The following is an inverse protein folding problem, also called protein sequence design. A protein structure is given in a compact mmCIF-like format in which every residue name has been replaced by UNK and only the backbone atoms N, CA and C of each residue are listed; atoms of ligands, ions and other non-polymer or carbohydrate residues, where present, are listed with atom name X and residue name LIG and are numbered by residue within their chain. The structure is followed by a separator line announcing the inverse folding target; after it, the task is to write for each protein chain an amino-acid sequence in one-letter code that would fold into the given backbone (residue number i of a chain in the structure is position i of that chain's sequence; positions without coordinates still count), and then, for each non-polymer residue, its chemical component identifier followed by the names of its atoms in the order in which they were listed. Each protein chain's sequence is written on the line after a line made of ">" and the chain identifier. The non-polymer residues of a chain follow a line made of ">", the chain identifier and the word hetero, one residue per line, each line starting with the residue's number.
data_IF_715360530665
#
_entry.id   IF_715360530665
#
_cell.length_a   1.000
_cell.length_b   1.000
_cell.length_c   1.000
_cell.angle_alpha   90.00
_cell.angle_beta   90.00
_cell.angle_gamma   90.00
#
_symmetry.space_group_name_H-M   'P 1'
#
loop_
_entity.id
_entity.type
_entity.pdbx_description
1 polymer ?
#
# COMPACT_ATOMS: atom_id res chain seq x y z
N UNK A 1 19.55 14.29 8.25
CA UNK A 1 20.99 15.07 7.27
C UNK A 1 20.13 14.68 5.92
N UNK A 2 19.90 15.59 5.30
CA UNK A 2 19.18 15.79 3.81
C UNK A 2 19.96 15.58 2.88
N UNK A 3 19.97 15.26 1.58
CA UNK A 3 20.37 15.21 0.21
C UNK A 3 19.54 15.30 -0.72
N UNK A 4 20.52 15.91 -1.32
CA UNK A 4 19.86 16.38 -2.72
C UNK A 4 20.23 15.77 -3.82
N UNK A 5 19.38 15.15 -5.07
CA UNK A 5 19.98 14.75 -6.36
C UNK A 5 18.76 15.38 -7.77
N UNK A 6 19.16 15.40 -8.73
CA UNK A 6 18.49 15.76 -9.83
C UNK A 6 16.68 15.57 -9.61
N UNK A 7 16.43 13.95 -9.55
CA UNK A 7 15.01 13.57 -9.73
C UNK A 7 14.47 13.20 -8.15
N UNK A 8 15.32 13.20 -7.26
CA UNK A 8 14.81 12.54 -5.91
C UNK A 8 15.69 13.45 -4.83
N UNK A 9 15.19 13.38 -3.61
CA UNK A 9 15.72 13.42 -2.08
C UNK A 9 15.48 12.76 -1.06
N UNK A 10 16.94 12.50 0.08
CA UNK A 10 16.63 11.55 0.73
C UNK A 10 17.07 12.44 1.87
N UNK A 11 16.11 11.72 2.90
CA UNK A 11 16.36 12.32 4.59
C UNK A 11 16.48 11.36 5.29
N UNK A 12 17.93 11.69 5.65
CA UNK A 12 18.74 10.01 6.52
C UNK A 12 18.05 10.55 8.19
N UNK A 13 16.73 9.44 8.33
CA UNK A 13 16.48 9.71 9.99
C UNK A 13 17.89 9.52 11.07
N UNK A 14 18.25 10.92 11.72
CA UNK A 14 19.31 10.90 12.64
C UNK A 14 18.61 10.40 14.14
N UNK A 15 17.49 10.18 14.14
CA UNK A 15 16.65 10.08 15.31
C UNK A 15 15.66 8.33 14.98
N UNK A 16 16.20 7.59 14.23
CA UNK A 16 16.09 5.98 14.11
C UNK A 16 16.41 5.47 15.33
N UNK A 17 15.13 4.73 16.04
CA UNK A 17 15.48 4.13 17.50
C UNK A 17 15.83 2.82 17.04
N UNK A 18 16.50 2.11 17.60
CA UNK A 18 16.66 0.61 17.60
C UNK A 18 15.56 0.13 17.94
N UNK A 19 15.00 -1.32 17.04
CA UNK A 19 13.89 -2.09 17.08
C UNK A 19 13.48 -2.48 18.75
N UNK A 20 14.42 -2.41 19.90
CA UNK A 20 14.34 -2.51 20.82
C UNK A 20 13.96 -1.51 21.82
N UNK A 21 13.50 -0.12 21.77
CA UNK A 21 12.69 0.59 22.55
C UNK A 21 11.31 0.50 22.49
N UNK A 22 10.82 0.18 23.87
CA UNK A 22 9.76 0.23 23.63
C UNK A 22 9.25 1.30 23.96
N UNK A 23 8.47 1.37 23.12
CA UNK A 23 7.40 2.63 22.78
C UNK A 23 6.26 1.70 22.18
N UNK A 24 5.17 2.05 22.92
CA UNK A 24 3.76 1.24 22.50
C UNK A 24 3.13 1.59 21.14
N UNK A 25 3.56 1.00 19.91
CA UNK A 25 3.48 0.99 18.72
C UNK A 25 1.90 0.24 18.70
N UNK A 26 0.85 0.10 17.61
CA UNK A 26 0.10 -0.91 17.58
C UNK A 26 0.47 -2.18 17.16
N UNK A 27 0.03 -3.43 17.79
CA UNK A 27 0.97 -4.41 17.50
C UNK A 27 0.65 -5.37 16.17
N UNK A 28 1.22 -4.63 15.07
CA UNK A 28 1.45 -4.80 13.48
C UNK A 28 2.25 -6.59 13.83
N UNK A 29 1.82 -7.03 14.32
CA UNK A 29 3.16 -8.25 14.48
C UNK A 29 2.08 -10.07 14.14
N UNK A 30 3.07 -10.23 14.17
CA UNK A 30 2.74 -12.22 13.71
C UNK A 30 1.49 -12.73 14.22
N UNK A 31 1.32 -12.28 15.47
CA UNK A 31 -0.30 -12.27 16.23
C UNK A 31 -1.33 -12.04 15.55
N UNK A 32 -1.46 -11.03 14.85
CA UNK A 32 -2.07 -10.10 14.19
C UNK A 32 -2.65 -10.88 13.47
N UNK A 33 -0.85 -10.54 12.54
CA UNK A 33 -1.12 -11.60 11.15
C UNK A 33 -1.78 -13.04 11.25
N UNK A 34 -1.55 -13.76 12.05
CA UNK A 34 -1.85 -14.77 12.09
C UNK A 34 -3.67 -15.12 11.73
N UNK A 35 -4.56 -14.06 12.99
CA UNK A 35 -5.61 -13.72 12.51
C UNK A 35 -6.23 -13.86 11.09
N UNK A 36 -5.63 -12.83 10.34
CA UNK A 36 -5.83 -11.71 9.28
C UNK A 36 -5.20 -13.18 8.32
N UNK A 37 -4.57 -14.08 8.24
CA UNK A 37 -4.22 -14.92 7.25
C UNK A 37 -5.21 -16.24 7.36
N UNK A 38 -5.56 -16.44 8.83
CA UNK A 38 -6.23 -17.24 8.36
C UNK A 38 -8.02 -16.98 8.17
N UNK A 39 -8.56 -15.69 7.90
CA UNK A 39 -9.51 -15.28 7.63
C UNK A 39 -9.19 -14.74 5.58
N UNK A 40 -8.00 -14.71 5.10
CA UNK A 40 -7.69 -14.50 3.61
C UNK A 40 -7.89 -15.68 3.47
N UNK A 41 -7.78 -16.72 3.75
CA UNK A 41 -6.75 -18.24 3.72
C UNK A 41 -8.21 -18.79 3.64
N UNK A 42 -9.64 -18.02 4.29
CA UNK A 42 -11.14 -18.52 3.43
C UNK A 42 -11.74 -17.97 2.78
N UNK A 43 -11.14 -17.18 2.11
CA UNK A 43 -11.63 -16.58 0.70
C UNK A 43 -12.00 -17.21 -0.14
N UNK A 44 -12.74 -17.07 -1.85
CA UNK A 44 -12.15 -17.48 -2.88
C UNK A 44 -11.04 -17.08 -3.47
N UNK A 45 -10.43 -17.81 -4.42
CA UNK A 45 -9.44 -17.10 -4.84
C UNK A 45 -8.23 -17.10 -4.20
N UNK A 46 -8.20 -17.01 -2.93
CA UNK A 46 -6.73 -16.70 -2.32
C UNK A 46 -5.67 -17.62 -2.74
N UNK A 47 -4.48 -17.36 -2.96
CA UNK A 47 -3.48 -17.35 -3.08
C UNK A 47 -2.11 -16.86 -2.48
N UNK A 48 -1.58 -17.00 -1.96
CA UNK A 48 0.36 -16.50 -1.89
C UNK A 48 0.60 -15.74 -3.29
N UNK A 49 0.73 -14.37 -3.26
CA UNK A 49 0.77 -13.45 -4.22
C UNK A 49 2.40 -13.83 -4.63
N UNK A 50 2.67 -13.92 -5.67
CA UNK A 50 4.51 -14.04 -6.14
C UNK A 50 5.70 -13.72 -5.62
N UNK A 51 6.22 -13.89 -4.99
CA UNK A 51 7.47 -13.62 -4.74
C UNK A 51 8.84 -13.42 -5.73
N UNK A 52 8.67 -12.38 -6.87
CA UNK A 52 9.54 -12.33 -7.81
C UNK A 52 11.17 -11.94 -7.63
N UNK A 53 11.90 -13.13 -7.61
CA UNK A 53 13.91 -13.04 -7.49
C UNK A 53 13.61 -12.53 -8.96
N UNK A 54 14.30 -11.06 -8.62
CA UNK A 54 14.86 -10.59 -10.14
C UNK A 54 17.34 -10.89 -9.77
N UNK A 55 17.34 -12.04 -10.47
CA UNK A 55 18.62 -13.10 -9.70
C UNK A 55 19.63 -12.48 -10.83
N UNK A 56 19.17 -12.03 -11.69
CA UNK A 56 20.15 -11.46 -12.93
C UNK A 56 20.39 -10.08 -12.83
N UNK A 57 19.60 -9.11 -12.36
CA UNK A 57 19.19 -8.21 -12.06
C UNK A 57 20.74 -7.88 -10.86
N UNK A 58 20.25 -8.79 -9.94
CA UNK A 58 20.72 -9.00 -8.49
C UNK A 58 22.56 -9.17 -8.97
N UNK A 59 22.44 -10.08 -9.79
CA UNK A 59 24.43 -10.39 -10.49
C UNK A 59 24.72 -9.22 -11.19
N UNK A 60 24.29 -8.66 -11.28
CA UNK A 60 24.30 -7.55 -12.58
C UNK A 60 24.94 -6.35 -11.61
N UNK A 61 24.02 -5.99 -10.62
CA UNK A 61 24.71 -4.97 -9.28
C UNK A 61 25.92 -5.47 -8.49
N UNK A 62 25.68 -6.63 -8.38
CA UNK A 62 27.08 -7.66 -7.39
C UNK A 62 26.05 -7.71 -6.19
N UNK A 63 25.02 -7.57 -6.08
CA UNK A 63 24.64 -7.56 -4.79
C UNK A 63 23.84 -9.43 -4.52
N UNK A 64 23.43 -9.80 -3.26
CA UNK A 64 22.91 -10.82 -2.98
C UNK A 64 21.80 -11.40 -3.41
N UNK A 65 20.39 -10.53 -3.42
CA UNK A 65 19.28 -10.34 -4.20
C UNK A 65 18.54 -9.51 -4.41
N UNK A 66 17.69 -9.24 -5.03
CA UNK A 66 16.74 -8.18 -5.22
C UNK A 66 15.26 -9.32 -5.12
N UNK A 67 14.25 -9.27 -4.16
CA UNK A 67 13.08 -9.73 -4.30
C UNK A 67 12.34 -8.82 -4.63
N UNK A 68 10.81 -9.17 -5.28
CA UNK A 68 9.73 -8.05 -5.26
C UNK A 68 8.71 -8.83 -4.60
N UNK A 69 8.29 -8.34 -4.14
CA UNK A 69 6.41 -9.23 -3.70
C UNK A 69 5.19 -8.48 -4.69
N UNK A 70 4.92 -9.73 -5.57
CA UNK A 70 3.80 -8.78 -6.65
C UNK A 70 2.20 -8.84 -6.57
N UNK A 71 2.44 -7.44 -5.67
CA UNK A 71 0.52 -7.62 -5.89
C UNK A 71 0.08 -7.49 -6.50
N UNK A 72 0.11 -7.43 -7.82
CA UNK A 72 -0.67 -7.35 -8.93
C UNK A 72 -1.54 -8.42 -9.72
N UNK A 73 -1.31 -9.43 -8.93
CA UNK A 73 -2.14 -10.89 -8.69
C UNK A 73 -3.27 -11.08 -7.59
N UNK A 74 -3.41 -10.04 -6.58
CA UNK A 74 -4.13 -10.23 -5.44
C UNK A 74 -5.77 -10.67 -5.95
N UNK A 75 -6.40 -11.22 -5.73
CA UNK A 75 -7.42 -11.88 -5.69
C UNK A 75 -8.32 -11.17 -7.35
N UNK A 76 -7.00 -11.08 -7.81
CA UNK A 76 -7.94 -10.04 -10.02
C UNK A 76 -7.74 -9.09 -9.49
N UNK A 77 -7.84 -8.46 -8.17
CA UNK A 77 -8.08 -6.90 -8.30
C UNK A 77 -6.55 -6.09 -9.10
N UNK A 78 -5.94 -6.72 -9.73
CA UNK A 78 -4.81 -6.05 -9.64
C UNK A 78 -3.93 -5.10 -9.17
N UNK A 79 -4.25 -4.68 -7.75
CA UNK A 79 -4.27 -4.37 -6.80
C UNK A 79 -3.84 -4.73 -5.80
N UNK A 80 -3.24 -4.43 -4.14
CA UNK A 80 -2.91 -5.00 -3.04
C UNK A 80 -4.33 -4.41 -1.84
N UNK A 81 -5.37 -3.51 -2.10
CA UNK A 81 -5.93 -2.43 -1.30
C UNK A 81 -7.62 -3.95 -0.66
N UNK A 82 -7.84 -4.75 -1.81
CA UNK A 82 -8.88 -5.77 -1.60
C UNK A 82 -8.15 -6.68 0.11
N UNK A 83 -7.43 -6.50 0.65
CA UNK A 83 -6.84 -7.16 1.43
C UNK A 83 -7.39 -6.58 3.15
N UNK A 84 -7.03 -5.34 2.68
CA UNK A 84 -7.51 -4.21 4.05
C UNK A 84 -8.54 -4.73 3.59
N UNK A 85 -9.56 -3.82 2.51
CA UNK A 85 -11.18 -3.75 2.42
C UNK A 85 -11.62 -4.98 2.78
N UNK A 86 -11.44 -5.97 3.04
CA UNK A 86 -12.05 -7.10 3.07
C UNK A 86 -12.04 -7.70 4.72
N UNK A 87 -10.85 -7.43 4.90
CA UNK A 87 -10.45 -7.72 6.89
C UNK A 87 -11.20 -6.67 7.32
N UNK A 88 -11.04 -5.63 6.90
CA UNK A 88 -11.99 -4.40 7.92
C UNK A 88 -13.59 -4.51 8.00
N UNK A 89 -14.11 -5.00 6.24
CA UNK A 89 -14.87 -5.53 6.22
C UNK A 89 -15.72 -6.37 7.67
N UNK A 90 -14.82 -7.90 7.30
CA UNK A 90 -15.56 -9.18 8.40
C UNK A 90 -15.52 -8.18 9.49
N UNK A 91 -14.54 -7.68 9.95
CA UNK A 91 -14.27 -7.26 11.61
C UNK A 91 -15.39 -6.53 11.71
N UNK A 92 -15.91 -5.65 11.08
CA UNK A 92 -17.26 -4.63 11.02
C UNK A 92 -18.27 -5.57 11.45
N UNK A 93 -18.62 -6.51 10.63
CA UNK A 93 -19.39 -7.38 10.07
C UNK A 93 -19.51 -8.26 11.31
N UNK A 94 -18.36 -8.68 11.84
CA UNK A 94 -18.55 -9.69 12.96
C UNK A 94 -19.41 -8.28 14.04
N UNK A 95 -18.63 -7.74 14.55
CA UNK A 95 -19.23 -6.75 15.66
C UNK A 95 -20.54 -6.34 15.46
N UNK A 96 -20.72 -5.99 14.45
CA UNK A 96 -22.42 -5.59 13.69
C UNK A 96 -23.39 -6.77 14.30
N UNK A 97 -22.68 -7.78 14.11
CA UNK A 97 -23.52 -9.43 14.07
C UNK A 97 -23.11 -9.95 15.50
N UNK A 98 -22.37 -9.55 16.32
CA UNK A 98 -22.14 -10.05 17.63
C UNK A 98 -21.98 -11.00 17.64
N UNK A 99 -20.44 -11.15 16.79
CA UNK A 99 -19.81 -12.52 16.54
C UNK A 99 -18.28 -12.58 16.84
N UNK A 100 -18.01 -13.63 17.56
CA UNK A 100 -16.06 -13.25 18.00
C UNK A 100 -15.35 -13.45 16.66
N UNK A 101 -14.66 -12.60 16.02
CA UNK A 101 -14.17 -13.00 14.55
C UNK A 101 -12.89 -14.02 14.60
N UNK A 102 -12.64 -14.59 15.65
CA UNK A 102 -11.75 -15.57 15.75
C UNK A 102 -12.22 -16.79 15.50
N UNK A 103 -13.56 -17.04 15.68
CA UNK A 103 -14.23 -18.10 15.62
C UNK A 103 -15.24 -18.75 14.57
N UNK A 104 -15.06 -17.35 13.61
CA UNK A 104 -15.97 -17.54 12.38
C UNK A 104 -14.60 -17.34 10.78
N UNK A 105 -15.24 -17.02 9.90
CA UNK A 105 -14.46 -16.97 8.56
C UNK A 105 -15.51 -16.32 7.71
N UNK A 106 -14.82 -16.32 6.68
CA UNK A 106 -15.30 -16.00 4.97
C UNK A 106 -17.13 -17.03 5.00
N UNK A 107 -16.63 -18.64 5.16
CA UNK A 107 -17.43 -19.25 5.05
C UNK A 107 -18.85 -18.90 6.29
N UNK A 108 -19.18 -18.39 6.99
CA UNK A 108 -19.88 -18.04 8.12
C UNK A 108 -20.69 -17.47 7.10
N UNK A 109 -19.92 -16.16 6.28
CA UNK A 109 -21.01 -15.11 5.87
C UNK A 109 -22.02 -15.72 4.94
N UNK A 110 -21.77 -16.71 3.93
CA UNK A 110 -22.55 -17.57 3.09
C UNK A 110 -23.77 -18.37 2.94
N UNK A 111 -23.79 -18.19 4.62
CA UNK A 111 -24.98 -19.07 5.34
C UNK A 111 -26.54 -17.94 4.67
N UNK A 112 -27.65 -18.14 4.09
CA UNK A 112 -28.55 -17.48 3.60
C UNK A 112 -29.01 -16.23 4.65
N UNK A 113 -29.25 -16.70 5.62
CA UNK A 113 -29.77 -16.02 7.33
C UNK A 113 -28.43 -14.96 7.50
N UNK A 114 -27.40 -14.78 7.57
CA UNK A 114 -26.49 -13.92 7.70
C UNK A 114 -26.37 -12.78 6.50
N UNK A 115 -26.57 -14.09 5.17
CA UNK A 115 -26.57 -12.58 4.04
C UNK A 115 -27.34 -11.99 3.83
N UNK A 116 -28.64 -12.30 4.11
CA UNK A 116 -29.67 -11.63 4.61
C UNK A 116 -29.72 -10.15 5.37
N UNK A 117 -28.70 -10.63 6.47
CA UNK A 117 -28.71 -9.60 7.48
C UNK A 117 -27.77 -8.54 6.83
N UNK A 118 -26.29 -9.55 6.12
CA UNK A 118 -25.59 -8.53 5.30
C UNK A 118 -25.74 -7.46 4.24
N UNK A 119 -26.72 -8.03 3.76
CA UNK A 119 -27.47 -7.18 2.76
C UNK A 119 -28.23 -5.65 3.12
N UNK A 120 -28.59 -5.68 4.53
CA UNK A 120 -28.98 -4.51 4.87
C UNK A 120 -27.84 -3.55 5.48
N UNK A 121 -26.58 -4.18 5.34
CA UNK A 121 -25.58 -2.54 5.61
C UNK A 121 -25.07 -2.68 4.54
N UNK A 122 -24.94 -0.82 4.07
CA UNK A 122 -24.23 -0.52 3.09
C UNK A 122 -23.19 0.30 3.76
N UNK A 123 -21.51 0.18 3.01
CA UNK A 123 -20.78 0.97 3.47
C UNK A 123 -20.75 2.14 2.21
N UNK A 124 -19.27 3.05 2.58
CA UNK A 124 -19.31 4.05 1.76
C UNK A 124 -17.90 4.43 1.88
N UNK A 125 -17.03 4.55 1.18
CA UNK A 125 -15.76 5.56 1.05
C UNK A 125 -15.51 6.53 0.04
N UNK A 126 -14.13 7.17 -0.11
CA UNK A 126 -14.02 8.68 -0.95
C UNK A 126 -12.12 7.50 -1.40
N UNK A 127 -11.94 7.81 -2.51
CA UNK A 127 -11.13 6.54 -3.16
C UNK A 127 -10.54 7.38 -4.82
N UNK A 128 -8.94 7.17 -4.94
CA UNK A 128 -8.53 7.65 -6.55
C UNK A 128 -9.29 6.17 -7.48
N UNK A 129 -9.27 4.76 -6.68
CA UNK A 129 -9.48 3.73 -7.37
C UNK A 129 -9.78 2.07 -6.36
N UNK A 130 -8.26 2.00 -6.26
CA UNK A 130 -7.80 0.90 -5.46
C UNK A 130 -8.26 0.17 -4.14
N UNK A 131 -8.64 0.98 -3.53
CA UNK A 131 -9.79 0.94 -2.01
C UNK A 131 -10.85 0.78 -2.86
N UNK A 132 -11.35 1.91 -3.48
CA UNK A 132 -13.01 1.40 -3.60
C UNK A 132 -12.99 0.19 -4.46
N UNK A 133 -12.32 -0.16 -5.05
CA UNK A 133 -12.08 -1.41 -5.89
C UNK A 133 -11.86 -2.86 -4.87
N UNK A 134 -11.26 -2.57 -3.81
CA UNK A 134 -11.33 -3.60 -2.87
C UNK A 134 -12.49 -3.51 -1.84
N UNK A 135 -12.69 -2.50 -2.01
CA UNK A 135 -14.23 -2.03 -1.04
C UNK A 135 -15.72 -2.71 -1.42
N UNK A 136 -15.45 -2.39 -3.00
CA UNK A 136 -16.81 -3.13 -4.05
C UNK A 136 -16.50 -4.29 -4.31
N UNK A 137 -15.52 -4.86 -4.11
CA UNK A 137 -15.05 -6.66 -4.09
C UNK A 137 -15.64 -6.90 -2.88
N UNK A 138 -14.96 -6.31 -1.79
CA UNK A 138 -15.44 -7.02 -0.13
C UNK A 138 -16.52 -6.82 -0.17
N UNK A 139 -17.56 -5.94 -0.49
CA UNK A 139 -19.27 -5.58 -0.61
C UNK A 139 -19.70 -7.04 -1.37
N UNK A 140 -19.11 -7.03 -2.24
CA UNK A 140 -19.90 -8.61 -3.08
C UNK A 140 -20.10 -9.84 -2.35
N UNK A 141 -18.41 -10.09 -1.53
CA UNK A 141 -18.03 -11.50 -0.97
C UNK A 141 -19.07 -11.38 0.00
N UNK A 142 -19.63 -10.61 0.89
CA UNK A 142 -20.42 -10.56 1.86
C UNK A 142 -21.71 -10.28 1.43
N UNK A 143 -22.16 -9.78 0.66
CA UNK A 143 -23.37 -9.78 0.13
C UNK A 143 -24.22 -8.16 0.85
N UNK A 144 -23.44 -7.61 0.76
CA UNK A 144 -23.43 -6.33 1.36
C UNK A 144 -23.36 -5.22 0.06
N UNK A 145 -23.81 -3.89 -0.09
CA UNK A 145 -24.02 -2.81 -1.02
C UNK A 145 -22.91 -1.70 -0.51
N UNK A 146 -22.53 -0.88 -1.44
CA UNK A 146 -21.57 0.01 -1.00
C UNK A 146 -21.25 1.40 -2.09
N UNK A 147 -21.07 2.26 -1.81
CA UNK A 147 -20.90 3.36 -2.74
C UNK A 147 -19.70 4.14 -2.83
N UNK A 148 -19.04 4.33 -3.23
CA UNK A 148 -17.79 4.95 -3.73
C UNK A 148 -17.92 5.98 -4.16
N UNK A 149 -17.06 6.96 -3.68
CA UNK A 149 -17.14 8.45 -4.23
C UNK A 149 -15.34 8.60 -4.83
N UNK A 150 -15.29 8.94 -5.92
CA UNK A 150 -14.21 9.44 -6.56
C UNK A 150 -13.51 11.25 -6.66
N UNK A 151 -12.55 11.34 -6.30
CA UNK A 151 -12.53 13.11 -6.65
C UNK A 151 -12.67 13.41 -8.35
N UNK A 152 -12.74 14.91 -7.87
CA UNK A 152 -12.75 15.74 -9.28
C UNK A 152 -11.49 14.97 -10.43
N UNK A 153 -11.57 15.32 -11.11
CA UNK A 153 -10.34 14.49 -12.37
C UNK A 153 -9.78 13.07 -12.86
N UNK A 154 -10.37 12.34 -11.60
CA UNK A 154 -10.07 10.79 -11.81
C UNK A 154 -10.63 10.02 -13.22
N UNK A 155 -9.80 9.22 -13.09
CA UNK A 155 -10.26 8.81 -14.69
C UNK A 155 -11.22 7.74 -15.00
N UNK A 156 -12.34 8.04 -15.73
CA UNK A 156 -13.64 7.07 -15.94
C UNK A 156 -12.72 5.57 -15.95
N UNK A 157 -12.03 4.67 -16.36
CA UNK A 157 -11.48 3.37 -16.54
C UNK A 157 -11.83 2.87 -14.62
N UNK A 158 -10.77 3.38 -14.40
CA UNK A 158 -11.10 3.39 -12.78
C UNK A 158 -12.39 3.17 -11.85
N UNK A 159 -13.41 4.25 -12.22
CA UNK A 159 -14.79 4.37 -12.42
C UNK A 159 -15.32 3.02 -12.69
N UNK A 160 -15.05 2.80 -13.26
CA UNK A 160 -15.54 1.00 -14.16
C UNK A 160 -15.25 0.44 -13.30
N UNK A 161 -13.91 0.26 -13.68
CA UNK A 161 -13.29 -0.93 -12.38
C UNK A 161 -13.89 -1.19 -10.90
N UNK A 162 -14.44 -0.20 -10.64
CA UNK A 162 -14.73 -0.45 -9.02
C UNK A 162 -16.18 -0.91 -9.56
N UNK A 163 -17.36 -0.66 -10.32
CA UNK A 163 -18.38 -1.13 -10.57
C UNK A 163 -18.11 -2.33 -10.64
N UNK A 164 -17.37 -3.13 -11.46
CA UNK A 164 -17.14 -4.40 -12.39
C UNK A 164 -16.32 -5.15 -11.01
N UNK A 165 -15.37 -4.88 -10.06
CA UNK A 165 -15.09 -5.49 -9.25
C UNK A 165 -16.23 -5.89 -7.99
N UNK A 166 -17.27 -5.75 -8.02
CA UNK A 166 -17.92 -6.01 -6.93
C UNK A 166 -19.80 -5.49 -7.16
N UNK A 167 -19.68 -4.98 -6.13
CA UNK A 167 -21.17 -4.68 -5.58
C UNK A 167 -21.27 -3.00 -5.21
N UNK A 168 -20.94 -2.77 -5.76
CA UNK A 168 -20.87 -0.79 -5.36
C UNK A 168 -21.02 -0.26 -6.80
N UNK A 169 -21.58 1.24 -5.85
CA UNK A 169 -22.05 2.23 -7.20
C UNK A 169 -20.96 3.31 -7.24
N UNK A 170 -20.36 3.84 -7.84
CA UNK A 170 -18.94 4.52 -8.23
C UNK A 170 -19.72 5.82 -8.72
N UNK A 171 -19.09 6.85 -8.24
CA UNK A 171 -19.23 8.50 -8.95
C UNK A 171 -18.64 9.35 -8.77
N UNK A 172 -17.76 9.65 -9.96
CA UNK A 172 -16.92 11.11 -10.38
C UNK A 172 -17.51 12.42 -9.88
N UNK A 173 -17.09 12.82 -8.89
CA UNK A 173 -17.76 13.85 -7.71
C UNK A 173 -16.48 15.13 -8.36
N UNK A 174 -17.55 16.41 -8.17
CA UNK A 174 -17.12 17.56 -8.39
C UNK A 174 -16.03 18.36 -7.18
N UNK A 175 -15.84 17.54 -5.95
CA UNK A 175 -14.85 17.75 -4.61
C UNK A 175 -13.39 17.60 -5.30
N UNK A 176 -12.56 18.07 -4.94
CA UNK A 176 -10.79 17.29 -4.27
C UNK A 176 -11.57 16.03 -2.98
N UNK A 177 -10.19 15.55 -3.07
CA UNK A 177 -10.17 14.15 -2.30
C UNK A 177 -10.19 14.71 -0.72
N UNK A 178 -9.92 15.48 -0.12
CA UNK A 178 -10.72 15.64 1.06
C UNK A 178 -11.81 16.13 1.54
N UNK A 179 -12.51 16.95 0.30
CA UNK A 179 -13.93 17.31 0.35
C UNK A 179 -15.02 15.65 -0.08
N UNK A 180 -14.75 14.61 -0.71
CA UNK A 180 -14.83 13.76 -1.44
C UNK A 180 -15.16 12.76 0.26
N UNK A 181 -13.60 12.90 1.00
CA UNK A 181 -14.01 11.91 2.32
C UNK A 181 -15.14 12.45 3.40
N UNK A 182 -15.21 14.24 3.04
CA UNK A 182 -15.90 14.65 4.09
C UNK A 182 -17.39 14.38 3.93
N UNK A 183 -17.41 14.43 2.51
CA UNK A 183 -18.55 14.38 1.86
C UNK A 183 -19.08 12.72 2.06
N UNK A 184 -18.57 12.16 1.92
CA UNK A 184 -19.18 10.04 2.12
C UNK A 184 -19.29 9.76 3.93
N UNK A 185 -18.21 10.83 4.95
CA UNK A 185 -18.26 10.48 5.91
C UNK A 185 -20.10 11.45 6.79
N UNK A 186 -20.12 12.46 5.83
CA UNK A 186 -21.66 12.98 6.20
C UNK A 186 -22.72 12.15 5.86
N UNK A 187 -22.50 11.20 4.65
CA UNK A 187 -23.55 10.87 4.55
C UNK A 187 -23.36 9.30 4.94
N UNK A 188 -22.79 8.94 5.44
CA UNK A 188 -22.64 7.63 6.19
C UNK A 188 -23.33 8.08 7.78
N UNK A 189 -23.27 9.43 8.38
CA UNK A 189 -23.83 9.89 9.29
C UNK A 189 -25.42 10.21 9.37
N UNK A 190 -25.61 10.07 8.51
CA UNK A 190 -27.19 10.64 7.92
C UNK A 190 -27.78 9.47 7.27
N UNK A 191 -27.02 8.58 6.54
CA UNK A 191 -28.08 7.30 6.33
C UNK A 191 -27.91 5.97 6.78
N UNK A 192 -26.93 5.93 8.27
CA UNK A 192 -26.35 4.89 9.07
C UNK A 192 -26.02 4.29 7.85
N UNK A 193 -24.84 4.92 7.39
CA UNK A 193 -23.96 3.64 6.30
C UNK A 193 -22.66 3.79 7.87
N UNK A 194 -21.71 2.79 6.94
CA UNK A 194 -20.67 2.56 7.10
C UNK A 194 -19.75 3.33 6.79
N UNK A 195 -18.85 4.39 6.69
CA UNK A 195 -17.59 4.58 6.40
C UNK A 195 -16.61 3.19 6.67
N UNK A 196 -15.62 3.11 5.64
CA UNK A 196 -14.42 2.40 5.08
C UNK A 196 -13.54 3.08 4.94
N UNK A 197 -12.84 4.13 4.95
CA UNK A 197 -11.83 5.11 4.57
C UNK A 197 -10.63 3.98 5.19
N UNK A 198 -9.40 4.61 4.44
CA UNK A 198 -8.10 3.74 4.52
C UNK A 198 -7.20 4.83 5.15
N UNK A 199 -7.66 5.87 5.90
CA UNK A 199 -6.82 6.92 6.80
C UNK A 199 -7.69 7.20 7.67
N UNK A 200 -6.89 7.55 8.86
CA UNK A 200 -7.25 8.07 10.18
C UNK A 200 -7.41 9.01 10.94
N UNK A 201 -8.41 9.65 11.54
CA UNK A 201 -8.16 10.81 12.37
C UNK A 201 -8.79 10.64 13.66
N UNK A 202 -9.06 11.53 14.32
CA UNK A 202 -9.76 11.80 15.49
C UNK A 202 -10.66 11.17 16.01
N UNK A 203 -11.58 9.96 16.53
CA UNK A 203 -12.78 9.68 16.67
C UNK A 203 -12.71 8.41 15.36
N UNK A 204 -11.74 8.35 14.35
CA UNK A 204 -12.21 7.18 13.45
C UNK A 204 -10.71 6.32 13.35
N UNK A 205 -10.22 5.40 14.11
CA UNK A 205 -9.22 4.98 13.94
C UNK A 205 -9.41 3.53 14.27
N UNK A 206 -10.41 2.90 14.76
CA UNK A 206 -10.63 1.58 14.65
C UNK A 206 -10.84 1.21 13.19
N UNK A 207 -11.39 1.60 12.38
CA UNK A 207 -11.30 0.49 10.96
C UNK A 207 -10.51 1.12 10.33
N UNK A 208 -9.56 2.11 10.09
CA UNK A 208 -8.33 2.31 9.66
C UNK A 208 -7.16 1.51 10.06
N UNK A 209 -7.24 0.91 11.78
CA UNK A 209 -6.54 -0.52 11.99
C UNK A 209 -6.22 -1.40 11.82
N UNK A 210 -7.91 -1.72 11.38
CA UNK A 210 -8.36 -3.59 10.58
C UNK A 210 -7.84 -3.54 9.33
N UNK A 211 -7.81 -2.18 8.38
CA UNK A 211 -7.43 -1.89 6.87
C UNK A 211 -5.99 -2.40 7.00
N UNK A 212 -5.56 -1.53 8.01
CA UNK A 212 -3.96 -1.88 8.18
C UNK A 212 -4.13 -3.89 8.57
N UNK A 213 -4.24 -3.96 9.62
CA UNK A 213 -4.25 -5.22 9.42
C UNK A 213 -4.21 -6.22 8.73
N UNK A 214 -5.36 -6.00 7.31
CA UNK A 214 -5.76 -6.82 6.48
C UNK A 214 -4.35 -6.71 5.42
N UNK A 215 -3.58 -5.52 5.69
CA UNK A 215 -1.93 -5.53 4.41
C UNK A 215 -1.03 -6.48 5.46
N UNK A 216 -1.12 -6.65 6.48
CA UNK A 216 -0.07 -7.85 6.73
C UNK A 216 0.15 -8.87 6.44
N UNK A 217 -1.03 -9.65 5.65
CA UNK A 217 -0.92 -10.75 5.13
C UNK A 217 0.15 -10.74 3.82
N UNK A 218 0.48 -9.69 3.10
CA UNK A 218 0.98 -9.59 1.87
C UNK A 218 2.83 -9.85 2.41
N UNK A 219 2.99 -8.94 4.00
CA UNK A 219 4.55 -8.90 4.54
C UNK A 219 4.55 -10.20 5.17
N UNK A 220 3.73 -10.70 5.99
CA UNK A 220 3.49 -12.61 6.12
C UNK A 220 3.61 -13.62 5.30
N UNK A 221 3.36 -12.91 3.97
CA UNK A 221 3.87 -13.91 2.96
C UNK A 221 4.83 -13.76 2.44
N UNK A 222 5.40 -12.82 2.16
CA UNK A 222 6.92 -12.70 1.67
C UNK A 222 7.62 -12.81 2.73
N UNK A 223 7.76 -12.84 4.05
CA UNK A 223 8.69 -13.05 4.82
C UNK A 223 8.67 -14.73 4.64
N UNK A 224 7.32 -15.73 4.76
CA UNK A 224 7.21 -16.60 4.87
C UNK A 224 8.36 -17.41 3.51
N UNK A 225 7.89 -16.44 2.34
CA UNK A 225 8.49 -16.96 0.79
C UNK A 225 9.89 -16.72 0.84
N UNK A 226 10.46 -15.67 1.44
CA UNK A 226 11.73 -15.92 1.89
C UNK A 226 12.80 -16.50 2.57
N UNK A 227 11.62 -17.37 3.32
CA UNK A 227 12.42 -18.65 4.05
C UNK A 227 13.85 -18.34 4.79
N UNK A 228 14.92 -18.81 4.45
CA UNK A 228 16.20 -18.52 5.23
C UNK A 228 16.89 -17.37 4.87
N UNK A 229 16.12 -16.51 3.79
CA UNK A 229 16.83 -15.19 3.10
C UNK A 229 16.36 -14.15 4.40
N UNK A 230 17.28 -13.47 4.57
CA UNK A 230 17.11 -12.15 5.92
C UNK A 230 17.10 -10.99 4.57
N UNK A 231 16.09 -10.13 4.78
CA UNK A 231 16.35 -8.80 3.92
C UNK A 231 16.60 -8.11 4.67
N UNK A 232 18.01 -7.49 4.08
CA UNK A 232 19.15 -6.07 4.87
C UNK A 232 18.90 -4.61 5.12
N UNK A 233 17.65 -4.52 3.53
CA UNK A 233 17.10 -3.15 2.89
C UNK A 233 15.56 -3.63 2.82
N UNK A 234 14.97 -2.94 3.16
CA UNK A 234 13.09 -2.81 2.47
C UNK A 234 12.86 -1.25 2.12
N UNK A 235 12.05 -1.37 0.96
CA UNK A 235 11.97 -0.18 0.55
C UNK A 235 10.41 -0.70 0.66
N UNK A 236 9.66 0.84 0.82
CA UNK A 236 8.23 0.86 0.75
C UNK A 236 7.70 2.20 0.47
N UNK A 237 7.20 2.03 -0.43
CA UNK A 237 6.19 3.31 -0.94
C UNK A 237 4.93 3.66 -0.13
N UNK A 238 4.61 5.10 -0.16
CA UNK A 238 3.58 5.33 0.75
C UNK A 238 2.94 6.27 0.11
N UNK A 239 1.16 6.43 0.22
CA UNK A 239 0.54 7.43 0.24
C UNK A 239 0.64 8.14 1.78
N UNK A 240 -0.09 7.92 2.65
CA UNK A 240 -0.93 8.42 3.68
C UNK A 240 -0.02 7.24 4.64
N UNK A 241 0.99 6.42 3.93
CA UNK A 241 1.79 5.46 5.14
C UNK A 241 1.10 3.98 5.84
N UNK A 242 -0.24 4.21 5.72
CA UNK A 242 -0.97 3.28 6.72
C UNK A 242 -0.54 1.52 5.79
N UNK A 243 0.01 1.17 4.61
CA UNK A 243 0.45 0.44 4.33
C UNK A 243 2.06 -0.49 5.04
N UNK A 244 2.59 1.21 4.34
CA UNK A 244 3.61 1.06 5.05
C UNK A 244 4.51 1.06 6.34
N UNK A 245 3.74 1.31 7.09
CA UNK A 245 3.97 0.98 8.64
C UNK A 245 3.28 -0.08 9.12
N UNK A 246 2.72 -0.73 8.91
CA UNK A 246 1.96 -1.93 9.15
C UNK A 246 3.07 -2.89 8.55
N UNK A 247 3.28 -2.55 7.03
CA UNK A 247 4.54 -3.90 6.74
C UNK A 247 5.80 -3.46 7.55
N UNK A 248 6.52 -2.31 7.41
CA UNK A 248 7.66 -2.47 8.39
C UNK A 248 7.57 -2.98 10.05
N UNK A 249 6.57 -2.34 10.48
CA UNK A 249 6.24 -2.93 11.99
C UNK A 249 6.00 -4.73 11.64
N UNK A 250 5.54 -5.38 10.85
CA UNK A 250 5.51 -6.89 11.27
C UNK A 250 7.17 -7.04 10.61
N UNK A 251 7.56 -6.91 9.47
CA UNK A 251 8.81 -6.95 9.11
C UNK A 251 10.05 -6.85 10.49
N UNK A 252 9.67 -5.46 10.92
CA UNK A 252 10.53 -5.47 11.69
C UNK A 252 10.41 -6.23 13.26
N UNK A 253 9.28 -6.83 13.64
CA UNK A 253 8.81 -7.65 14.99
C UNK A 253 9.53 -9.34 13.92
N UNK A 254 9.44 -9.45 12.82
CA UNK A 254 9.89 -10.76 12.46
C UNK A 254 11.71 -10.85 12.14
N UNK A 255 12.38 -9.62 12.39
CA UNK A 255 13.71 -9.94 11.98
C UNK A 255 14.46 -9.17 13.08
N UNK A 256 14.45 -8.98 14.42
CA UNK A 256 14.14 -8.22 15.22
C UNK A 256 16.14 -8.10 16.11
N UNK A 257 16.51 -9.47 15.31
CA UNK A 257 17.77 -9.67 15.72
C UNK A 257 19.02 -9.09 14.89
N UNK A 258 18.54 -8.86 13.46
CA UNK A 258 18.68 -8.32 12.49
C UNK A 258 18.11 -7.72 11.14
N UNK A 259 17.45 -6.12 12.33
CA UNK A 259 16.54 -5.49 11.65
C UNK A 259 16.96 -5.04 10.41
N UNK A 260 15.84 -4.99 9.02
CA UNK A 260 16.33 -4.56 7.88
C UNK A 260 16.82 -2.75 8.18
N UNK A 261 17.37 -2.35 6.94
CA UNK A 261 17.34 -0.95 7.02
C UNK A 261 15.98 -0.56 6.20
N UNK A 262 14.60 0.17 6.91
CA UNK A 262 13.95 0.43 6.34
C UNK A 262 13.69 1.94 5.80
N UNK A 263 13.38 1.72 4.45
CA UNK A 263 13.41 3.21 3.90
C UNK A 263 12.03 3.31 3.02
N UNK A 264 11.58 4.58 3.42
CA UNK A 264 9.99 5.10 2.97
C UNK A 264 10.33 6.25 1.99
N UNK A 265 9.26 5.16 0.46
CA UNK A 265 9.42 6.32 -0.56
C UNK A 265 8.23 6.71 -0.83
N UNK A 266 8.29 7.90 -1.75
CA UNK A 266 7.29 8.58 -1.76
C UNK A 266 7.10 10.02 -2.90
N UNK A 267 5.61 10.04 -3.72
CA UNK A 267 6.11 11.21 -4.60
C UNK A 267 6.58 12.63 -4.39
N UNK A 268 7.63 13.63 -4.84
CA UNK A 268 7.41 14.81 -4.48
C UNK A 268 6.83 15.69 -4.15
N UNK A 269 5.96 15.85 -5.07
CA UNK A 269 4.90 17.03 -4.72
C UNK A 269 3.54 16.21 -3.48
N UNK A 270 3.65 15.05 -3.19
CA UNK A 270 2.66 14.26 -2.09
C UNK A 270 3.45 13.83 -1.03
N UNK A 271 4.29 14.22 -0.59
CA UNK A 271 5.41 13.70 0.29
C UNK A 271 5.27 13.77 1.32
N UNK A 272 4.46 13.53 2.31
CA UNK A 272 3.98 14.37 3.50
C UNK A 272 4.46 13.29 4.86
N UNK A 273 5.03 12.14 4.46
CA UNK A 273 5.63 11.74 5.84
C UNK A 273 7.21 12.12 5.81
N UNK A 274 8.09 12.57 4.34
CA UNK A 274 8.93 13.00 4.11
C UNK A 274 9.07 14.54 5.23
N UNK A 275 8.07 15.21 4.81
CA UNK A 275 7.64 16.75 5.25
C UNK A 275 7.63 16.34 6.81
N UNK A 276 7.09 15.57 7.19
CA UNK A 276 6.80 15.18 9.14
C UNK A 276 8.24 14.77 9.55
N UNK A 277 8.82 13.86 8.66
CA UNK A 277 10.12 13.78 9.22
C UNK A 277 11.29 15.00 9.03
N UNK A 278 11.04 15.34 8.43
CA UNK A 278 12.20 16.71 8.24
C UNK A 278 11.71 17.95 9.38
N UNK A 279 10.39 18.46 9.63
CA UNK A 279 9.96 19.09 10.42
C UNK A 279 10.50 18.43 12.21
N UNK A 280 10.53 17.40 12.29
CA UNK A 280 11.04 16.76 13.23
C UNK A 280 10.36 17.13 14.62
N UNK A 281 9.80 17.81 14.82
CA UNK A 281 8.33 17.55 16.12
C UNK A 281 7.46 16.29 16.66
N UNK A 282 7.73 15.33 15.86
CA UNK A 282 7.14 14.03 15.45
C UNK A 282 5.69 14.51 15.76
N UNK A 283 4.89 15.45 14.80
CA UNK A 283 3.86 15.28 14.56
C UNK A 283 3.49 14.67 13.29
N UNK A 284 2.28 15.07 12.23
CA UNK A 284 2.04 14.88 11.35
C UNK A 284 1.88 16.19 10.74
N UNK A 285 2.13 16.53 9.76
CA UNK A 285 1.99 17.42 8.45
C UNK A 285 1.99 17.46 7.00
N UNK A 286 0.57 18.35 6.96
CA UNK A 286 -0.18 17.64 5.91
C UNK A 286 0.68 18.78 4.40
N UNK A 287 0.81 18.12 3.49
CA UNK A 287 1.30 19.04 2.29
C UNK A 287 0.03 19.81 1.45
N UNK A 288 0.23 21.07 1.51
CA UNK A 288 -0.83 21.95 1.18
C UNK A 288 -1.45 22.27 -0.42
N UNK A 289 -3.07 22.20 -0.88
CA UNK A 289 -2.81 22.63 -2.18
C UNK A 289 -3.03 20.90 -2.61
N UNK A 290 -3.43 20.97 -3.95
CA UNK A 290 -3.21 19.78 -4.39
C UNK A 290 -2.57 19.13 -5.08
N UNK A 291 -1.54 17.71 -4.57
CA UNK A 291 -0.26 17.87 -5.33
C UNK A 291 -0.91 16.74 -6.46
N UNK A 292 -0.35 16.51 -7.70
CA UNK A 292 -0.02 16.53 -8.95
C UNK A 292 0.91 15.55 -9.07
N UNK A 293 0.80 14.08 -9.07
CA UNK A 293 1.92 12.62 -9.34
C UNK A 293 0.81 11.54 -10.50
N UNK A 294 1.59 11.42 -11.38
CA UNK A 294 1.28 10.04 -11.51
C UNK A 294 0.78 8.85 -10.78
N UNK A 295 1.82 8.79 -9.76
CA UNK A 295 1.48 7.68 -8.87
C UNK A 295 0.44 7.83 -7.98
N UNK A 296 -0.71 7.35 -8.45
CA UNK A 296 -1.97 8.08 -8.22
C UNK A 296 -2.19 7.65 -6.78
N UNK A 297 -2.07 6.01 -6.41
CA UNK A 297 -2.22 5.44 -5.16
C UNK A 297 -1.47 6.16 -3.86
N UNK A 298 -0.48 7.24 -4.41
CA UNK A 298 0.48 7.80 -3.63
C UNK A 298 -0.05 8.76 -3.04
N UNK A 299 -0.71 9.62 -3.71
CA UNK A 299 -1.45 10.99 -4.05
C UNK A 299 -1.85 11.50 -3.08
N UNK A 300 -1.74 11.56 -1.80
CA UNK A 300 -2.12 11.67 -0.69
C UNK A 300 -1.02 12.86 0.69
N UNK A 301 -1.99 13.71 1.04
CA UNK A 301 -1.57 15.03 1.42
C UNK A 301 -1.24 14.83 2.91
N UNK A 302 -1.59 13.70 3.51
CA UNK A 302 -1.62 13.83 5.14
C UNK A 302 -1.62 12.37 5.63
N UNK A 303 -0.12 12.34 6.20
CA UNK A 303 0.02 11.19 6.83
C UNK A 303 -0.78 10.27 8.02
N UNK A 304 -1.32 8.68 8.00
CA UNK A 304 -2.07 8.42 8.91
C UNK A 304 -1.33 8.02 10.33
N UNK A 305 -2.26 8.92 11.38
CA UNK A 305 -1.67 9.49 12.27
C UNK A 305 -1.38 7.40 12.87
N UNK A 306 -1.76 6.76 12.80
CA UNK A 306 -1.98 5.09 13.37
C UNK A 306 -0.18 4.44 13.36
N UNK A 307 0.05 4.87 12.19
CA UNK A 307 1.70 4.18 11.75
C UNK A 307 2.37 5.29 11.61
N UNK A 308 2.57 6.71 11.69
CA UNK A 308 3.41 7.74 12.04
C UNK A 308 4.35 7.61 12.84
N UNK A 309 4.07 7.18 14.66
CA UNK A 309 4.94 7.10 15.22
C UNK A 309 5.75 6.01 14.95
N UNK A 310 5.20 5.04 14.05
CA UNK A 310 6.58 3.99 14.10
C UNK A 310 7.21 4.28 12.97
N UNK A 311 7.00 4.48 11.70
CA UNK A 311 7.27 5.00 10.19
C UNK A 311 8.29 6.36 11.23
N UNK A 312 8.14 7.09 12.19
CA UNK A 312 8.90 8.05 12.32
C UNK A 312 9.79 7.72 13.14
N UNK A 313 10.01 6.56 13.97
CA UNK A 313 10.92 6.18 15.07
C UNK A 313 11.68 5.02 14.43
N UNK A 314 11.60 4.53 13.30
CA UNK A 314 12.01 3.33 12.73
C UNK A 314 12.41 2.94 11.22
N UNK A 315 11.99 4.06 10.49
CA UNK A 315 12.48 4.92 9.08
C UNK A 315 14.05 4.69 9.80
N UNK A 316 14.63 4.72 8.10
CA UNK A 316 16.04 4.78 8.14
C UNK A 316 16.68 5.78 7.42
N UNK A 317 15.44 5.81 6.49
CA UNK A 317 15.39 6.85 5.42
C UNK A 317 14.27 7.05 5.27
N UNK A 318 13.87 8.25 4.72
CA UNK A 318 12.75 8.94 4.12
C UNK A 318 13.34 9.66 2.03
N UNK A 319 12.27 9.10 1.33
CA UNK A 319 12.76 9.58 -0.02
C UNK A 319 11.68 10.38 -0.80
N UNK A 320 11.70 11.25 -1.47
CA UNK A 320 10.68 11.59 -1.94
C UNK A 320 11.17 11.93 -3.55
N UNK A 321 10.13 11.45 -4.57
CA UNK A 321 10.83 10.63 -6.01
C UNK A 321 10.30 11.38 -6.77
N UNK A 322 10.50 11.92 -8.27
CA UNK A 322 9.75 12.79 -9.23
C UNK A 322 8.81 11.36 -9.53
N UNK A 323 8.31 12.12 -10.96
CA UNK A 323 7.33 11.12 -11.57
C UNK A 323 8.31 10.35 -12.58
N UNK A 324 9.44 10.46 -13.25
CA UNK A 324 10.57 9.81 -14.05
C UNK A 324 10.78 8.97 -13.30
N UNK A 325 10.93 8.65 -11.99
CA UNK A 325 11.77 7.83 -11.26
C UNK A 325 10.67 5.89 -11.11
N UNK A 326 9.15 6.67 -11.07
CA UNK A 326 8.72 5.57 -11.61
C UNK A 326 8.83 4.59 -12.56
N UNK A 327 8.53 5.62 -13.78
CA UNK A 327 8.43 5.75 -15.04
C UNK A 327 9.54 5.13 -15.40
N UNK A 328 10.87 5.03 -14.76
CA UNK A 328 12.18 4.30 -14.86
C UNK A 328 11.86 2.80 -14.29
N UNK A 329 11.42 2.42 -13.20
CA UNK A 329 11.10 1.43 -12.29
C UNK A 329 9.96 0.26 -13.44
N UNK A 330 8.78 1.25 -13.87
CA UNK A 330 8.05 0.42 -14.62
C UNK A 330 8.40 -0.16 -15.69
N UNK A 331 9.35 0.49 -16.70
CA UNK A 331 10.34 0.49 -17.66
C UNK A 331 11.38 -0.97 -17.49
N UNK A 332 11.69 -1.24 -16.48
CA UNK A 332 12.72 -2.02 -16.22
C UNK A 332 12.18 -3.32 -15.58
N UNK A 333 11.22 -3.01 -14.98
CA UNK A 333 10.28 -4.43 -14.44
C UNK A 333 9.87 -4.91 -15.59
N UNK A 334 9.42 -3.91 -17.07
CA UNK A 334 8.51 -4.69 -18.01
C UNK A 334 9.66 -5.48 -18.87
N UNK A 335 10.93 -4.79 -18.74
CA UNK A 335 11.67 -4.87 -19.60
C UNK A 335 13.00 -5.80 -18.71
N UNK A 336 13.13 -7.00 -17.78
CA UNK A 336 13.84 -7.19 -16.94
C UNK A 336 15.44 -7.92 -17.85
N UNK A 337 16.37 -7.91 -17.05
CA UNK A 337 17.80 -8.54 -17.88
C UNK A 337 17.79 -9.82 -18.22
N UNK A 338 18.17 -10.94 -18.88
CA UNK A 338 18.32 -12.07 -18.46
C UNK A 338 17.37 -13.06 -18.47
N UNK A 339 17.21 -13.75 -17.67
CA UNK A 339 15.70 -14.58 -17.45
C UNK A 339 15.43 -14.55 -16.34
N UNK A 340 15.13 -13.34 -15.87
CA UNK A 340 14.68 -13.09 -15.06
C UNK A 340 13.27 -12.27 -15.54
N UNK A 341 12.10 -12.88 -14.64
CA UNK A 341 10.62 -12.50 -14.70
C UNK A 341 10.11 -11.16 -14.78
N UNK A 342 9.36 -10.60 -16.10
CA UNK A 342 8.54 -9.48 -16.09
C UNK A 342 7.67 -9.28 -14.51
N UNK A 343 7.89 -7.99 -14.35
CA UNK A 343 6.54 -8.05 -13.04
C UNK A 343 5.78 -6.50 -13.85
N UNK A 344 4.54 -6.65 -13.47
CA UNK A 344 3.32 -5.85 -14.17
C UNK A 344 3.49 -5.08 -13.20
N UNK A 345 3.88 -3.81 -13.02
CA UNK A 345 3.87 -2.88 -12.01
C UNK A 345 3.80 -1.52 -12.50
N UNK A 346 2.47 -1.12 -12.14
CA UNK A 346 2.09 0.38 -11.89
C UNK A 346 2.61 1.27 -11.49
N UNK A 347 2.29 2.77 -11.57
CA UNK A 347 2.84 4.30 -11.37
C UNK A 347 3.00 4.07 -9.57
N UNK A 348 2.26 3.33 -9.12
CA UNK A 348 2.31 3.63 -7.50
C UNK A 348 3.45 2.56 -6.91
N UNK A 349 3.50 0.98 -8.19
CA UNK A 349 3.74 -0.04 -7.74
C UNK A 349 5.66 0.33 -8.18
N UNK A 350 5.94 1.02 -8.81
CA UNK A 350 6.72 1.14 -9.47
C UNK A 350 8.05 1.57 -8.66
N UNK A 351 7.91 2.72 -8.03
CA UNK A 351 8.90 3.88 -7.53
C UNK A 351 9.94 3.16 -7.11
N UNK A 352 9.64 2.55 -6.31
CA UNK A 352 10.74 1.51 -5.13
C UNK A 352 12.00 0.90 -5.87
N UNK A 353 10.99 0.59 -6.74
CA UNK A 353 12.74 -0.25 -7.59
C UNK A 353 12.90 0.99 -9.04
N UNK A 354 12.77 1.60 -8.66
CA UNK A 354 13.22 2.79 -9.89
C UNK A 354 14.17 3.46 -9.10
N UNK A 355 14.38 3.80 -7.70
CA UNK A 355 14.83 4.50 -6.84
C UNK A 355 16.12 3.29 -6.19
N UNK A 356 15.51 1.85 -6.62
CA UNK A 356 16.63 1.31 -6.33
C UNK A 356 17.55 1.06 -7.37
N UNK A 357 16.89 0.87 -8.39
CA UNK A 357 18.03 0.97 -9.60
C UNK A 357 19.07 2.27 -9.65
N UNK A 358 18.44 3.14 -9.40
CA UNK A 358 19.78 4.96 -9.03
C UNK A 358 20.20 4.53 -8.26
N UNK A 359 19.88 3.91 -7.07
CA UNK A 359 20.84 3.67 -6.06
C UNK A 359 22.30 2.83 -6.37
N UNK A 360 21.98 1.62 -6.94
CA UNK A 360 22.67 0.57 -7.49
C UNK A 360 23.59 1.00 -8.17
N UNK A 361 22.93 2.21 -8.93
CA UNK A 361 24.04 2.58 -10.26
C UNK A 361 25.14 3.36 -9.48
N UNK A 362 25.06 4.09 -8.77
CA UNK A 362 25.78 4.98 -8.01
C UNK A 362 26.43 4.90 -6.72
N UNK A 363 27.87 4.78 -6.52
CA UNK A 363 28.69 4.17 -5.62
C UNK A 363 28.41 4.91 -4.60
N UNK A 364 28.15 6.56 -4.54
CA UNK A 364 28.08 7.31 -3.45
C UNK A 364 26.41 7.03 -2.45
N UNK A 365 25.49 6.83 -3.47
CA UNK A 365 24.07 6.29 -2.77
C UNK A 365 24.60 5.15 -2.05
N UNK A 366 25.01 3.88 -3.17
CA UNK A 366 25.34 2.43 -2.44
C UNK A 366 26.19 2.71 -1.00
N UNK A 367 26.89 3.69 -0.70
CA UNK A 367 27.66 3.73 0.54
C UNK A 367 26.67 4.13 1.46
N UNK A 368 25.98 5.54 0.73
CA UNK A 368 24.92 6.16 2.00
C UNK A 368 23.73 5.00 2.52
N UNK A 369 23.31 3.99 1.49
CA UNK A 369 22.25 3.32 2.15
C UNK A 369 23.18 1.91 2.85
N UNK A 370 24.08 1.88 2.71
CA UNK A 370 25.05 0.78 3.07
C UNK A 370 25.08 -1.12 2.59
N UNK A 371 24.66 -0.40 0.92
CA UNK A 371 24.26 -1.48 0.28
C UNK A 371 25.79 -2.03 -0.42
N UNK A 372 26.33 -3.33 0.15
CA UNK A 372 27.22 -3.97 0.00
C UNK A 372 26.96 -5.58 -1.11
N UNK A 373 27.77 -6.53 -1.25
CA UNK A 373 27.74 -7.51 -2.10
C UNK A 373 26.66 -8.68 -1.53
N UNK A 374 26.82 -8.86 0.30
CA UNK A 374 25.56 -9.60 1.14
C UNK A 374 24.32 -8.84 1.34
N UNK A 375 24.00 -7.97 0.62
CA UNK A 375 23.01 -6.60 0.61
C UNK A 375 21.60 -7.90 -0.05
N UNK A 376 20.24 -8.09 0.62
CA UNK A 376 19.47 -8.09 -0.01
C UNK A 376 18.02 -7.68 0.36
N UNK A 377 17.37 -6.96 -0.68
CA UNK A 377 16.32 -6.04 -0.80
C UNK A 377 14.73 -6.40 -0.92
N UNK A 378 14.11 -6.42 0.03
CA UNK A 378 12.93 -6.33 -0.79
C UNK A 378 11.78 -5.30 -0.94
N UNK A 379 11.47 -5.39 -2.00
CA UNK A 379 10.61 -4.67 -2.44
C UNK A 379 8.84 -4.97 -2.58
N UNK A 380 8.00 -3.93 -2.83
CA UNK A 380 6.35 -4.54 -3.15
C UNK A 380 5.84 -3.58 -4.02
N UNK A 381 5.64 -4.71 -4.87
CA UNK A 381 4.89 -3.90 -6.34
C UNK A 381 3.57 -4.01 -5.79
N UNK A 382 2.51 -2.87 -5.64
CA UNK A 382 1.42 -2.89 -4.81
C UNK A 382 0.45 -2.74 -5.30
N UNK A 383 0.35 -2.51 -7.23
CA UNK A 383 -0.36 -2.93 -8.32
C UNK A 383 0.41 -3.22 -9.58
N UNK A 384 -0.60 -3.70 -10.48
CA UNK A 384 -0.37 -3.57 -11.82
C UNK A 384 -0.72 -2.59 -12.75
N UNK A 385 -1.18 -2.20 -14.40
CA UNK A 385 -1.59 -1.66 -14.77
C UNK A 385 -2.99 -1.34 -14.60
N UNK A 386 -3.38 -0.55 -13.72
CA UNK A 386 -4.47 -0.26 -13.15
C UNK A 386 -4.88 1.15 -14.26
N UNK A 387 -4.02 1.71 -14.64
CA UNK A 387 -3.89 2.23 -15.62
C UNK A 387 -3.37 1.77 -16.92
N UNK A 388 -3.94 1.60 -17.97
CA UNK A 388 -3.70 0.80 -19.08
C UNK A 388 -3.23 1.63 -19.92
N UNK A 389 -3.66 2.76 -20.21
CA UNK A 389 -3.22 3.59 -21.37
C UNK A 389 -2.35 4.13 -20.84
N UNK A 390 -1.76 4.66 -19.36
CA UNK A 390 -1.04 5.40 -18.63
C UNK A 390 0.41 4.01 -18.92
N UNK A 391 0.04 3.40 -18.28
CA UNK A 391 0.92 2.02 -18.76
C UNK A 391 1.87 1.73 -19.94
N UNK A 392 0.98 2.03 -21.02
CA UNK A 392 1.03 1.27 -22.41
C UNK A 392 2.11 2.68 -22.76
N UNK A 393 1.64 3.95 -22.29
CA UNK A 393 2.37 5.20 -22.74
C UNK A 393 4.16 4.97 -21.85
N UNK A 394 4.04 4.64 -20.89
CA UNK A 394 5.20 4.79 -20.09
C UNK A 394 6.29 3.94 -20.66
N UNK A 395 5.42 2.70 -20.76
CA UNK A 395 6.53 1.45 -20.69
C UNK A 395 7.07 1.37 -22.39
N UNK A 396 5.98 1.70 -23.42
CA UNK A 396 6.58 1.41 -24.80
C UNK A 396 6.48 2.17 -25.41
N UNK A 397 6.00 3.66 -24.89
CA UNK A 397 6.54 5.15 -25.78
C UNK A 397 5.56 5.29 -26.50
N UNK A 398 4.29 4.84 -26.98
CA UNK A 398 2.76 4.42 -27.75
C UNK A 398 2.71 6.11 -28.02
N UNK A 399 2.83 7.04 -29.01
CA UNK A 399 2.53 8.02 -29.09
C UNK A 399 0.72 8.22 -29.33
N UNK A 400 0.40 7.69 -29.45
CA UNK A 400 -1.31 7.46 -30.16
C UNK A 400 -2.41 8.05 -28.77
N UNK A 401 -1.86 7.67 -27.50
CA UNK A 401 -2.69 8.27 -26.28
C UNK A 401 -2.49 9.84 -26.09
N UNK A 402 -3.19 10.36 -26.50
CA UNK A 402 -3.20 12.11 -26.25
C UNK A 402 -3.71 12.07 -24.91
N UNK A 403 -2.66 12.80 -24.46
CA UNK A 403 -3.30 13.26 -22.59
C UNK A 403 -4.19 14.17 -22.67
N UNK A 404 -5.69 13.73 -22.44
CA UNK A 404 -6.96 14.45 -22.07
C UNK A 404 -6.61 14.98 -21.13
#
# INVERSE_FOLDING_TARGET
>A
MEYWFKDFRILQNEKSFPANTARQYLPFDKTVAADVIRFHKSLPGYAPAPLAALQEQSAAFGIKGIYCKDESHRFGLNAFKGLGGSYAMFRILCEKLGLDYKTVDYRYFQKDEVRKQCAKIHFVTATDGNHGKGVSWAAKLFGCSATVFMPKGSVEARRVAIEEAGNATAEITEYNYDQAVEHSWNLARKNDWILIQDTAWDGYEQYPEWIIDGYLTLAAEAAEQLGNMIPTHVFLQAGVGAMAGGVLEYLLSCYRNKPPVMTIVEPTEAACIYLSAKCGDGRCHSIDGNPVTIMAGLNCGTPCRLTWPAIRDKATFFCACDDIITEEGMRAYANPIGSDKAVLAGESGAVTYGLVNRILQDKTLRNLFRINADSVVLLINTEGDTDPEGYQRIVYGNPHVKSS
#
